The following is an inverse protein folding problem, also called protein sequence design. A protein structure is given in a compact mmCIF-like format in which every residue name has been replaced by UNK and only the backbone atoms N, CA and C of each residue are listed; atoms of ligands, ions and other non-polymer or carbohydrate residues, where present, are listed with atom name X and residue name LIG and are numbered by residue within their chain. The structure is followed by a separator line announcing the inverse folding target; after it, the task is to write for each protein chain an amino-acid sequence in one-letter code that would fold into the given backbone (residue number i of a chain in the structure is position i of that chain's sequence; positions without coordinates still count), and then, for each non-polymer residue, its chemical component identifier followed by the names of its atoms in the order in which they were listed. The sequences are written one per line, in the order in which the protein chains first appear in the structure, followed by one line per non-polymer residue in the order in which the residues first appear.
data_IF_826171649087
#
_entry.id   IF_826171649087
#
_cell.length_a   1.000
_cell.length_b   1.000
_cell.length_c   1.000
_cell.angle_alpha   90.00
_cell.angle_beta   90.00
_cell.angle_gamma   90.00
#
_symmetry.space_group_name_H-M   'P 1'
#
loop_
_entity.id
_entity.type
_entity.pdbx_description
1 polymer ?
#
# COMPACT_ATOMS: atom_id res chain seq x y z
N UNK A 1 -21.64 -8.41 -0.63
CA UNK A 1 -20.64 -8.40 1.00
C UNK A 1 -20.19 -9.51 0.41
N UNK A 2 -18.75 -8.96 0.01
CA UNK A 2 -17.95 -10.63 -0.71
C UNK A 2 -16.98 -10.81 1.07
N UNK A 3 -17.33 -11.94 1.57
CA UNK A 3 -16.80 -12.30 2.77
C UNK A 3 -14.81 -12.31 2.83
N UNK A 4 -14.49 -12.16 1.58
CA UNK A 4 -12.77 -11.58 1.60
C UNK A 4 -13.06 -11.00 0.45
N UNK A 5 -11.33 -10.27 0.62
CA UNK A 5 -10.49 -9.44 -0.27
C UNK A 5 -10.41 -10.61 -1.67
N UNK A 6 -10.39 -9.54 -2.77
CA UNK A 6 -9.90 -10.48 -4.46
C UNK A 6 -8.42 -11.45 -4.26
N UNK A 7 -8.23 -12.13 -4.77
CA UNK A 7 -7.28 -13.06 -4.65
C UNK A 7 -6.26 -12.84 -6.08
N UNK A 8 -7.10 -12.24 -6.88
CA UNK A 8 -6.47 -12.62 -8.54
C UNK A 8 -5.69 -11.21 -8.30
N UNK A 9 -5.16 -11.06 -9.65
CA UNK A 9 -4.26 -9.60 -9.86
C UNK A 9 -5.39 -8.28 -9.64
N UNK A 10 -4.75 -7.39 -9.77
CA UNK A 10 -5.39 -5.64 -9.89
C UNK A 10 -5.87 -5.66 -11.23
N UNK A 11 -5.01 -6.37 -12.56
CA UNK A 11 -5.86 -6.09 -13.44
C UNK A 11 -7.23 -6.41 -13.61
N UNK A 12 -7.01 -8.16 -13.09
CA UNK A 12 -8.21 -8.68 -13.10
C UNK A 12 -9.39 -8.42 -12.19
N UNK A 13 -9.17 -7.51 -11.11
CA UNK A 13 -10.18 -6.60 -10.18
C UNK A 13 -10.97 -5.57 -11.24
N UNK A 14 -10.62 -4.82 -11.39
CA UNK A 14 -10.74 -3.56 -12.46
C UNK A 14 -11.62 -4.08 -13.54
N UNK A 15 -11.24 -4.97 -14.47
CA UNK A 15 -12.39 -5.92 -15.13
C UNK A 15 -13.84 -6.80 -14.72
N UNK A 16 -13.43 -7.10 -13.06
CA UNK A 16 -14.34 -7.33 -13.03
C UNK A 16 -15.64 -6.28 -12.27
N UNK A 17 -14.62 -4.80 -12.05
CA UNK A 17 -15.64 -3.89 -11.67
C UNK A 17 -15.91 -3.14 -13.27
N UNK A 18 -15.55 -3.53 -14.31
CA UNK A 18 -16.22 -2.99 -15.44
C UNK A 18 -17.50 -4.13 -15.81
N UNK A 19 -17.08 -5.07 -15.52
CA UNK A 19 -18.51 -5.98 -15.64
C UNK A 19 -19.42 -5.94 -14.54
N UNK A 20 -19.50 -5.52 -13.68
CA UNK A 20 -20.10 -5.59 -12.63
C UNK A 20 -20.17 -6.48 -11.69
N UNK A 21 -19.39 -7.57 -11.46
CA UNK A 21 -19.41 -8.78 -11.18
C UNK A 21 -18.67 -8.29 -9.92
N UNK A 22 -18.17 -7.07 -9.43
CA UNK A 22 -17.87 -6.76 -8.20
C UNK A 22 -17.89 -5.62 -8.22
N UNK A 23 -18.22 -4.71 -6.66
CA UNK A 23 -18.46 -3.22 -6.63
C UNK A 23 -17.07 -2.78 -5.96
N UNK A 24 -16.01 -1.61 -6.41
CA UNK A 24 -15.34 -0.96 -5.22
C UNK A 24 -15.44 -0.84 -3.82
N UNK A 25 -16.45 -0.23 -4.00
CA UNK A 25 -16.86 0.12 -2.37
C UNK A 25 -16.91 -1.53 -1.32
N UNK A 26 -17.84 -2.53 -1.81
CA UNK A 26 -17.70 -3.82 -1.43
C UNK A 26 -16.37 -4.41 -1.21
N UNK A 27 -15.59 -4.25 -2.28
CA UNK A 27 -14.40 -4.34 -2.24
C UNK A 27 -13.25 -3.85 -0.93
N UNK A 28 -13.65 -2.49 -1.47
CA UNK A 28 -12.71 -1.76 -0.03
C UNK A 28 -13.30 -2.45 1.41
N UNK A 29 -14.12 -2.37 1.56
CA UNK A 29 -15.10 -2.88 3.02
C UNK A 29 -14.08 -4.42 3.00
N UNK A 30 -14.24 -5.13 2.55
CA UNK A 30 -13.42 -6.25 2.48
C UNK A 30 -11.90 -6.37 2.56
N UNK A 31 -10.85 -5.57 1.79
CA UNK A 31 -9.47 -4.95 2.46
C UNK A 31 -10.05 -4.45 3.74
N UNK A 32 -10.41 -3.58 4.08
CA UNK A 32 -10.66 -2.86 5.47
C UNK A 32 -10.98 -3.93 6.36
N UNK A 33 -11.54 -5.27 6.28
CA UNK A 33 -11.66 -6.08 6.99
C UNK A 33 -10.37 -6.81 7.46
N UNK A 34 -9.91 -7.55 6.46
CA UNK A 34 -8.64 -8.09 6.20
C UNK A 34 -7.44 -7.25 6.65
N UNK A 35 -7.50 -5.87 6.99
CA UNK A 35 -6.30 -5.26 7.37
C UNK A 35 -6.79 -5.40 8.92
N UNK A 36 -7.95 -5.07 9.38
CA UNK A 36 -8.29 -5.09 10.76
C UNK A 36 -8.09 -6.11 11.48
N UNK A 37 -8.49 -7.79 10.59
CA UNK A 37 -7.96 -8.35 11.32
C UNK A 37 -6.65 -9.37 11.11
N UNK A 38 -5.92 -8.60 10.98
CA UNK A 38 -4.03 -9.00 10.20
C UNK A 38 -3.47 -8.89 11.65
N UNK A 39 -2.48 -9.88 11.72
CA UNK A 39 -1.68 -9.85 12.38
C UNK A 39 0.38 -9.17 11.76
N UNK A 40 0.10 -9.24 10.82
CA UNK A 40 1.30 -9.06 9.98
C UNK A 40 2.18 -7.79 10.56
N UNK A 41 1.83 -6.76 10.96
CA UNK A 41 1.75 -5.34 11.23
C UNK A 41 2.27 -4.34 9.71
N UNK A 42 1.47 -4.94 8.90
CA UNK A 42 1.55 -4.32 7.56
C UNK A 42 1.35 -3.03 7.10
N UNK A 43 0.47 -2.43 8.23
CA UNK A 43 -0.05 -1.27 7.95
C UNK A 43 0.09 -0.28 9.04
N UNK A 44 0.57 0.30 9.07
CA UNK A 44 0.73 1.69 10.24
C UNK A 44 -0.39 2.99 10.23
N UNK A 45 -0.92 3.25 9.78
CA UNK A 45 -2.51 4.06 9.14
C UNK A 45 -3.50 3.57 8.25
N UNK A 46 -4.45 3.92 8.71
CA UNK A 46 -5.88 3.97 7.87
C UNK A 46 -6.15 4.76 7.57
N UNK A 47 -7.00 5.50 6.49
CA UNK A 47 -7.61 6.63 6.45
C UNK A 47 -9.09 6.14 5.79
N UNK A 48 -9.85 5.46 6.89
CA UNK A 48 -11.63 4.48 6.02
C UNK A 48 -12.64 5.56 5.52
N UNK A 49 -12.55 6.88 6.75
CA UNK A 49 -13.02 7.93 6.01
C UNK A 49 -13.01 8.15 4.43
N UNK A 50 -12.05 8.89 4.19
CA UNK A 50 -11.25 9.48 3.00
C UNK A 50 -11.33 8.08 1.55
N UNK A 51 -10.81 6.64 2.22
CA UNK A 51 -11.37 5.62 0.83
C UNK A 51 -12.56 5.26 1.07
N UNK A 52 -13.25 5.05 1.70
CA UNK A 52 -14.70 5.02 1.54
C UNK A 52 -15.49 6.11 0.70
N UNK A 53 -15.17 7.53 1.06
CA UNK A 53 -15.70 8.34 0.22
C UNK A 53 -15.19 8.12 -1.49
N UNK A 54 -13.41 7.29 -1.58
CA UNK A 54 -12.86 7.17 -2.62
C UNK A 54 -13.47 6.37 -3.45
N UNK A 55 -13.90 5.41 -3.22
CA UNK A 55 -14.37 3.97 -3.55
C UNK A 55 -15.99 3.89 -3.70
N UNK A 56 -16.79 5.10 -3.38
CA UNK A 56 -17.89 5.38 -3.73
C UNK A 56 -18.34 6.14 -4.79
N UNK A 57 -16.97 7.01 -5.06
CA UNK A 57 -16.75 7.74 -6.24
C UNK A 57 -16.49 7.35 -7.72
N UNK A 58 -15.53 5.94 -7.35
CA UNK A 58 -14.57 5.10 -8.41
C UNK A 58 -15.03 5.21 -10.01
N UNK A 59 -14.32 5.95 -10.66
CA UNK A 59 -14.35 5.34 -11.67
C UNK A 59 -13.65 4.45 -12.39
N UNK A 60 -14.57 3.85 -12.91
CA UNK A 60 -13.89 2.24 -13.11
C UNK A 60 -13.83 2.21 -14.78
N UNK A 61 -13.29 3.22 -15.28
CA UNK A 61 -13.17 3.82 -16.65
C UNK A 61 -11.62 3.88 -16.83
N UNK A 62 -10.84 4.14 -15.30
CA UNK A 62 -9.79 4.31 -15.01
C UNK A 62 -8.69 3.38 -14.87
N UNK A 63 -7.59 3.09 -15.39
CA UNK A 63 -6.83 2.51 -15.54
C UNK A 63 -6.64 1.11 -14.25
N UNK A 64 -6.83 1.88 -13.26
CA UNK A 64 -7.24 1.23 -11.37
C UNK A 64 -8.67 1.51 -11.01
N UNK A 65 -9.32 2.06 -11.74
CA UNK A 65 -10.62 2.60 -10.87
C UNK A 65 -11.18 1.82 -9.91
N UNK A 66 -10.86 2.25 -8.96
CA UNK A 66 -11.98 1.38 -7.59
C UNK A 66 -10.96 0.78 -6.81
N UNK A 67 -9.44 0.29 -7.72
CA UNK A 67 -8.61 -1.02 -6.67
C UNK A 67 -8.18 -0.14 -5.51
N UNK A 68 -8.28 -0.74 -4.18
CA UNK A 68 -8.00 -0.15 -2.93
C UNK A 68 -5.84 -0.90 -3.22
N UNK A 69 -5.79 0.69 -2.58
CA UNK A 69 -3.90 0.59 -2.79
C UNK A 69 -3.32 0.70 -0.92
N UNK A 70 -2.55 0.11 -0.92
CA UNK A 70 -1.46 -0.02 0.32
C UNK A 70 -0.23 1.71 0.04
N UNK A 71 -0.20 2.39 0.70
CA UNK A 71 0.77 3.21 0.33
C UNK A 71 2.08 3.26 1.12
N UNK A 72 3.19 3.18 0.75
CA UNK A 72 4.32 3.20 0.92
C UNK A 72 4.23 3.98 2.47
N UNK A 73 4.76 4.14 3.86
CA UNK A 73 4.88 5.24 4.33
C UNK A 73 5.87 6.38 4.65
N UNK A 74 6.56 6.14 3.55
CA UNK A 74 7.61 7.09 2.94
C UNK A 74 7.44 7.97 1.47
N UNK A 75 6.04 7.80 1.00
CA UNK A 75 5.54 8.59 0.47
C UNK A 75 4.31 9.43 0.74
N UNK A 76 4.62 10.94 0.78
CA UNK A 76 3.53 11.60 1.62
C UNK A 76 2.15 11.86 0.91
N UNK A 77 1.42 12.07 1.43
CA UNK A 77 -0.36 12.16 1.09
C UNK A 77 -0.79 13.09 1.97
N UNK A 78 -1.25 14.00 1.66
CA UNK A 78 -1.30 15.38 2.62
C UNK A 78 -2.16 15.30 3.77
N UNK A 79 -2.18 15.38 4.47
CA UNK A 79 -3.33 15.30 5.93
C UNK A 79 -3.06 13.57 6.30
N UNK A 80 -2.32 12.81 5.90
CA UNK A 80 -1.63 11.30 6.65
C UNK A 80 -0.01 11.61 7.40
N UNK A 81 0.09 10.92 7.86
CA UNK A 81 1.54 10.43 8.99
C UNK A 81 2.73 10.54 7.98
N UNK A 82 3.82 11.47 8.04
CA UNK A 82 4.51 12.01 7.42
C UNK A 82 5.90 11.62 8.21
N UNK A 83 6.04 10.47 9.06
CA UNK A 83 6.79 10.39 10.27
C UNK A 83 8.35 9.13 9.82
N UNK A 84 8.91 9.35 8.46
CA UNK A 84 9.90 8.74 8.39
C UNK A 84 10.16 6.91 8.80
N UNK A 85 9.07 6.48 8.90
CA UNK A 85 9.09 5.26 9.85
C UNK A 85 9.91 5.96 11.64
N UNK A 86 10.37 7.23 12.03
CA UNK A 86 11.12 7.77 12.75
C UNK A 86 10.65 8.18 13.87
N UNK A 87 10.79 8.41 15.61
CA UNK A 87 10.68 8.90 16.41
C UNK A 87 10.85 10.41 16.44
N UNK A 88 11.67 10.78 15.70
CA UNK A 88 12.08 12.03 15.52
C UNK A 88 10.69 12.50 14.81
N UNK A 89 9.75 11.98 13.82
CA UNK A 89 9.11 12.32 13.48
C UNK A 89 7.60 12.18 13.69
N UNK A 90 7.68 11.58 14.49
CA UNK A 90 6.29 10.61 15.11
C UNK A 90 4.56 11.54 15.09
N UNK A 91 5.09 13.01 15.45
CA UNK A 91 3.94 13.87 14.99
C UNK A 91 3.63 14.85 13.91
N UNK A 92 4.86 14.49 12.58
CA UNK A 92 4.10 14.92 11.35
C UNK A 92 3.52 14.72 10.99
N UNK A 93 2.95 15.78 9.85
CA UNK A 93 1.77 15.07 9.22
C UNK A 93 2.40 16.09 7.88
N UNK A 94 2.21 15.30 6.70
CA UNK A 94 2.28 15.70 5.27
C UNK A 94 1.18 16.60 4.72
N UNK A 95 2.30 17.69 4.42
CA UNK A 95 1.18 19.21 4.15
C UNK A 95 0.69 18.85 2.55
N UNK A 96 1.08 17.94 1.75
CA UNK A 96 1.11 17.97 0.38
C UNK A 96 0.65 16.44 0.03
N UNK A 97 0.48 15.85 -1.02
CA UNK A 97 0.58 14.75 -1.77
C UNK A 97 1.61 14.50 -3.12
N UNK A 98 2.52 13.59 -2.25
CA UNK A 98 3.84 13.17 -3.38
C UNK A 98 3.49 13.02 -5.34
N UNK A 99 3.96 13.84 -5.86
CA UNK A 99 3.67 13.99 -7.51
C UNK A 99 2.87 12.68 -8.04
N UNK A 100 4.05 11.45 -7.67
CA UNK A 100 3.70 10.06 -8.19
C UNK A 100 2.33 9.72 -7.54
N UNK A 101 1.74 10.29 -6.38
CA UNK A 101 0.65 9.17 -5.79
C UNK A 101 -0.68 10.05 -5.96
N UNK A 102 -0.26 11.32 -6.50
CA UNK A 102 -1.33 12.16 -7.06
C UNK A 102 -1.81 11.37 -8.40
N UNK A 103 -0.69 11.24 -9.15
CA UNK A 103 -0.80 10.86 -10.49
C UNK A 103 -1.41 9.44 -10.28
N UNK A 104 -1.09 8.44 -9.48
CA UNK A 104 -1.95 7.24 -9.15
C UNK A 104 -3.25 7.21 -8.60
N UNK A 105 -3.82 8.32 -7.75
CA UNK A 105 -5.17 8.28 -7.33
C UNK A 105 -6.08 9.41 -8.32
N UNK A 106 -5.42 9.90 -8.86
CA UNK A 106 -6.25 11.16 -10.10
C UNK A 106 -6.11 10.13 -11.28
N UNK A 107 -5.25 9.90 -11.97
CA UNK A 107 -5.18 9.57 -13.37
C UNK A 107 -5.50 8.04 -13.10
N UNK A 108 -4.21 7.13 -12.08
CA UNK A 108 -4.81 5.98 -11.96
C UNK A 108 -6.30 5.38 -11.40
N UNK A 109 -6.62 6.11 -10.72
CA UNK A 109 -8.29 5.89 -10.01
C UNK A 109 -8.16 4.45 -9.13
N UNK A 110 -6.98 4.65 -8.55
CA UNK A 110 -7.19 3.70 -7.32
C UNK A 110 -7.65 4.52 -5.92
N UNK A 111 -7.64 3.71 -5.41
CA UNK A 111 -8.84 3.47 -3.93
C UNK A 111 -7.33 3.59 -2.87
N UNK A 112 -6.92 4.92 -1.84
CA UNK A 112 -5.80 5.06 -0.81
C UNK A 112 -6.66 4.64 0.10
N UNK A 113 -6.23 3.30 0.75
CA UNK A 113 -6.29 2.91 1.94
C UNK A 113 -5.37 3.44 2.99
N UNK A 114 -4.41 3.24 3.21
CA UNK A 114 -3.59 3.60 3.76
C UNK A 114 -1.92 3.62 4.04
N UNK A 115 -1.38 3.66 5.05
CA UNK A 115 0.10 3.88 5.15
C UNK A 115 0.65 2.45 4.99
N UNK A 116 1.94 1.80 4.51
CA UNK A 116 2.32 0.11 4.70
C UNK A 116 3.46 0.28 5.31
N UNK A 117 3.95 -0.33 6.26
CA UNK A 117 4.73 0.09 7.27
C UNK A 117 6.36 -0.12 6.44
N UNK A 118 7.21 0.86 6.25
CA UNK A 118 8.94 0.76 6.03
C UNK A 118 9.70 0.85 7.11
N UNK A 119 10.85 0.57 6.60
CA UNK A 119 11.71 0.54 7.34
C UNK A 119 12.47 1.92 7.94
N UNK A 120 12.73 2.72 9.23
CA UNK A 120 13.17 4.29 8.80
C UNK A 120 13.94 4.33 8.28
N UNK A 121 13.57 5.36 7.55
CA UNK A 121 14.40 6.25 6.37
C UNK A 121 14.19 5.47 5.08
N UNK A 122 13.55 4.45 5.40
CA UNK A 122 14.02 3.80 3.97
C UNK A 122 15.38 2.53 4.11
N UNK A 123 15.80 2.95 5.27
CA UNK A 123 17.53 2.61 5.12
C UNK A 123 17.75 0.81 5.48
N UNK A 124 16.82 0.22 5.92
CA UNK A 124 17.34 -1.02 6.63
C UNK A 124 16.61 -2.00 5.24
N UNK A 125 17.44 -3.14 4.98
CA UNK A 125 16.74 -4.32 4.74
C UNK A 125 15.63 -5.04 4.94
N UNK A 126 15.45 -4.49 6.21
CA UNK A 126 14.08 -5.44 7.33
C UNK A 126 13.35 -4.14 7.64
N UNK A 127 11.55 -4.01 7.38
CA UNK A 127 10.63 -3.76 7.73
C UNK A 127 10.52 -3.59 9.50
N UNK A 128 11.25 -2.89 10.41
CA UNK A 128 11.07 -3.07 11.75
C UNK A 128 11.39 -1.67 11.92
N UNK A 129 10.79 -0.69 12.86
CA UNK A 129 10.97 0.11 13.49
C UNK A 129 10.78 0.37 15.07
N UNK A 130 11.19 1.69 15.41
CA UNK A 130 10.49 1.54 17.47
C UNK A 130 9.32 2.53 17.41
N UNK A 131 8.60 3.17 16.62
CA UNK A 131 7.22 3.53 16.13
C UNK A 131 6.33 2.84 15.95
N UNK A 132 6.55 1.69 15.07
CA UNK A 132 5.43 0.70 15.02
C UNK A 132 5.55 -0.72 14.90
N UNK A 133 6.56 -0.73 15.38
CA UNK A 133 7.18 -2.28 15.49
C UNK A 133 7.74 -3.26 14.20
N UNK A 134 7.41 -4.25 14.20
CA UNK A 134 7.76 -5.07 12.79
C UNK A 134 6.75 -5.43 12.03
N UNK A 135 7.00 -5.46 10.49
CA UNK A 135 6.03 -6.66 9.82
C UNK A 135 6.39 -7.87 9.94
N UNK A 136 5.17 -8.61 9.44
CA UNK A 136 5.99 -10.10 9.33
C UNK A 136 6.03 -10.63 7.87
N UNK A 137 6.34 -11.91 7.63
CA UNK A 137 6.19 -12.52 6.37
C UNK A 137 4.52 -13.00 6.71
N UNK A 138 3.57 -12.74 5.73
CA UNK A 138 2.61 -13.73 5.40
C UNK A 138 2.99 -15.05 5.48
N UNK A 139 4.39 -15.75 4.44
CA UNK A 139 4.79 -17.53 4.03
C UNK A 139 4.88 -17.60 6.03
N UNK A 140 5.53 -17.05 6.72
CA UNK A 140 5.83 -17.80 7.48
C UNK A 140 5.98 -16.21 8.85
N UNK A 141 4.97 -16.00 10.11
CA UNK A 141 5.07 -15.17 11.03
C UNK A 141 6.16 -15.18 11.77
N UNK A 142 6.90 -13.78 12.05
CA UNK A 142 7.95 -13.65 12.74
C UNK A 142 8.99 -14.12 11.99
N UNK A 143 8.91 -14.25 10.55
CA UNK A 143 10.24 -13.80 9.77
C UNK A 143 9.90 -12.66 9.11
N UNK A 144 11.01 -12.11 8.34
CA UNK A 144 10.88 -10.44 8.33
C UNK A 144 10.29 -10.98 6.35
N UNK A 145 9.60 -10.17 6.18
CA UNK A 145 8.94 -9.52 4.68
C UNK A 145 10.18 -8.58 3.73
N UNK A 146 11.45 -8.47 4.15
CA UNK A 146 12.43 -8.06 3.64
C UNK A 146 12.39 -6.69 3.76
N UNK A 147 12.88 -5.51 3.83
CA UNK A 147 12.72 -4.15 3.51
C UNK A 147 13.44 -3.02 2.77
N UNK A 148 13.25 -1.88 2.98
CA UNK A 148 12.88 -1.00 2.91
C UNK A 148 10.90 -0.80 2.79
N UNK A 149 10.27 -1.68 2.32
CA UNK A 149 9.08 -1.77 1.57
C UNK A 149 8.16 -3.11 1.77
N UNK A 150 9.02 -3.80 3.28
CA UNK A 150 8.16 -5.10 3.60
C UNK A 150 6.79 -4.86 3.93
N UNK A 151 6.30 -3.84 4.61
CA UNK A 151 4.74 -3.71 4.91
C UNK A 151 4.13 -4.09 3.46
N UNK A 152 4.51 -3.57 2.60
CA UNK A 152 3.98 -3.47 1.19
C UNK A 152 3.99 -4.54 0.21
N UNK A 153 5.09 -5.86 0.63
CA UNK A 153 5.34 -6.40 0.56
C UNK A 153 3.98 -7.44 1.21
N UNK A 154 3.86 -7.24 2.42
CA UNK A 154 3.10 -8.30 2.97
C UNK A 154 1.62 -7.84 3.03
N UNK A 155 1.32 -6.78 2.78
CA UNK A 155 -0.21 -6.31 2.52
C UNK A 155 -0.74 -7.13 1.26
N UNK A 156 0.41 -7.10 0.11
CA UNK A 156 -0.42 -7.71 -1.25
C UNK A 156 -0.19 -9.13 -0.91
N UNK A 157 1.34 -9.90 -0.39
CA UNK A 157 0.87 -11.40 -0.35
C UNK A 157 -0.07 -11.68 0.65
N UNK A 158 -0.37 -11.00 1.35
CA UNK A 158 -1.68 -11.23 2.64
C UNK A 158 -2.83 -11.21 2.10
N UNK A 159 -3.01 -10.70 0.86
CA UNK A 159 -4.24 -11.08 0.62
C UNK A 159 -5.21 -9.09 1.68
N UNK A 160 -4.66 -8.20 1.60
CA UNK A 160 -4.77 -7.23 2.74
C UNK A 160 -5.12 -6.29 1.45
N UNK A 161 -4.50 -6.28 0.36
CA UNK A 161 -5.20 -5.12 -0.72
C UNK A 161 -4.26 -6.06 -1.96
N UNK A 162 -4.52 -5.61 -2.94
CA UNK A 162 -4.28 -6.02 -4.49
C UNK A 162 -3.17 -5.52 -5.05
N UNK A 163 -2.53 -4.52 -4.25
CA UNK A 163 -1.71 -3.67 -4.88
C UNK A 163 -0.96 -3.17 -3.87
N UNK A 164 0.01 -2.50 -3.87
CA UNK A 164 1.01 -1.40 -3.24
C UNK A 164 1.84 -0.60 -3.62
N UNK A 165 2.34 1.01 -3.47
CA UNK A 165 3.15 1.26 -3.43
C UNK A 165 4.53 1.34 -3.08
N UNK A 166 5.86 1.67 -3.57
CA UNK A 166 7.18 1.35 -2.83
C UNK A 166 8.37 2.34 -2.96
N UNK A 167 9.70 2.11 -2.28
CA UNK A 167 10.40 2.69 -2.90
C UNK A 167 11.95 1.70 -2.72
N UNK A 168 12.75 2.20 -3.97
CA UNK A 168 13.95 1.60 -4.07
C UNK A 168 14.92 1.91 -4.33
N UNK A 169 15.75 1.90 -3.29
CA UNK A 169 17.59 3.13 -3.83
C UNK A 169 18.27 1.68 -4.15
N UNK A 170 17.93 0.79 -2.91
CA UNK A 170 19.08 -0.22 -3.24
C UNK A 170 18.65 -1.61 -3.35
N UNK A 171 17.64 -2.33 -3.57
CA UNK A 171 16.79 -2.88 -3.75
C UNK A 171 15.76 -3.06 -2.84
N UNK A 172 14.83 -1.87 -2.10
CA UNK A 172 13.67 -1.94 -0.97
C UNK A 172 12.48 -2.21 -1.62
N UNK A 173 12.05 -2.48 -3.15
CA UNK A 173 11.14 -3.18 -3.55
C UNK A 173 11.21 -4.21 -3.65
N UNK A 174 12.60 -4.92 -4.65
CA UNK A 174 12.59 -6.39 -4.94
C UNK A 174 13.53 -7.19 -4.04
N UNK A 175 13.57 -6.70 -2.65
CA UNK A 175 13.70 -7.59 -1.69
C UNK A 175 13.01 -7.85 -1.08
N UNK A 176 12.00 -7.19 -0.47
CA UNK A 176 10.84 -7.63 0.06
C UNK A 176 9.86 -8.36 -1.12
N UNK A 177 9.28 -7.84 -1.86
CA UNK A 177 8.92 -9.46 -3.36
C UNK A 177 9.22 -10.26 -2.99
N UNK A 178 10.94 -10.28 -3.25
CA UNK A 178 11.59 -11.79 -3.01
C UNK A 178 10.85 -12.47 -1.88
N UNK A 179 11.14 -11.69 -0.68
CA UNK A 179 10.87 -12.64 0.44
C UNK A 179 9.60 -12.75 0.21
N UNK A 180 8.48 -12.04 0.27
CA UNK A 180 6.68 -12.47 -0.10
C UNK A 180 6.63 -13.15 -1.45
N UNK A 181 7.29 -13.53 -1.92
CA UNK A 181 6.89 -14.57 -3.07
C UNK A 181 6.19 -13.56 -4.12
N UNK A 182 6.10 -12.18 -4.78
CA UNK A 182 5.92 -11.24 -5.47
C UNK A 182 7.10 -10.93 -6.83
N UNK A 183 6.08 -10.42 -7.55
CA UNK A 183 6.69 -9.25 -8.46
C UNK A 183 6.81 -7.67 -8.20
N UNK A 184 8.04 -7.35 -7.88
CA UNK A 184 8.37 -6.17 -7.35
C UNK A 184 9.16 -5.09 -8.44
N UNK A 185 9.08 -3.93 -9.16
CA UNK A 185 8.86 -3.50 -10.00
C UNK A 185 10.06 -2.42 -9.52
N UNK A 186 11.02 -1.83 -9.97
CA UNK A 186 11.84 -0.61 -9.92
C UNK A 186 12.17 0.18 -11.11
N UNK A 187 11.44 0.68 -11.82
CA UNK A 187 11.75 1.57 -13.13
C UNK A 187 12.93 2.45 -13.07
N UNK A 188 13.31 2.12 -14.50
CA UNK A 188 14.89 3.47 -14.63
C UNK A 188 14.92 4.79 -13.56
N UNK A 189 16.06 4.95 -13.29
CA UNK A 189 16.10 6.12 -12.26
C UNK A 189 15.56 7.52 -13.24
N UNK A 190 14.58 7.97 -12.36
CA UNK A 190 14.26 9.16 -13.31
C UNK A 190 12.86 9.02 -13.66
N UNK A 191 12.65 7.98 -14.18
CA UNK A 191 11.02 7.42 -14.57
C UNK A 191 10.15 7.62 -13.75
N UNK A 192 10.09 7.65 -12.34
CA UNK A 192 8.94 7.98 -11.50
C UNK A 192 9.74 9.30 -11.19
N UNK A 193 9.03 10.46 -10.83
CA UNK A 193 9.33 12.00 -9.86
C UNK A 193 9.50 11.38 -8.83
N UNK A 194 10.39 11.31 -7.91
CA UNK A 194 10.84 11.37 -6.34
C UNK A 194 10.39 12.55 -5.85
N UNK A 195 9.68 13.79 -6.06
CA UNK A 195 8.83 14.68 -5.11
C UNK A 195 8.35 16.07 -6.06
N UNK A 196 7.53 16.83 -5.57
CA UNK A 196 7.21 17.02 -4.40
C UNK A 196 6.27 15.80 -3.78
#
# INVERSE_FOLDING_TARGET
MTDAPWTGDACSLVEAFRAGERSPAEELEASLAAIEASDLGAFVHVDEERARATAAAADVAKPFGGVPIGVKSLDQVEGWPDTEESLVFAHRTADRTSTHMTRMFGDGGVVPVGQTLASEFGGLNVSTNRLHGTCHNPWQRGRTAGGSSGGSSAAVAGGLVPIASGGDGGGSIRIPAGFCGLVGMKGTAGRIPRGP
#
